data_IF_364936594572
#
_entry.id   IF_364936594572
#
_cell.length_a   1.000
_cell.length_b   1.000
_cell.length_c   1.000
_cell.angle_alpha   90.00
_cell.angle_beta   90.00
_cell.angle_gamma   90.00
#
_symmetry.space_group_name_H-M   'P 1'
#
loop_
_entity.id
_entity.type
_entity.pdbx_description
1 polymer ?
#
# COMPACT_ATOMS: atom_id res chain seq x y z
N UNK A 1 49.24 25.30 -46.57
CA UNK A 1 48.42 26.53 -46.21
C UNK A 1 49.47 27.75 -45.24
N UNK A 2 49.21 29.03 -45.65
CA UNK A 2 49.80 29.65 -45.02
C UNK A 2 49.15 30.05 -43.79
N UNK A 3 49.74 29.73 -42.43
CA UNK A 3 49.06 30.25 -41.37
C UNK A 3 48.12 31.34 -41.17
N UNK A 4 48.14 32.03 -41.59
CA UNK A 4 47.44 33.53 -42.17
C UNK A 4 46.55 33.28 -43.04
N UNK A 5 46.21 32.49 -43.78
CA UNK A 5 44.87 32.00 -44.40
C UNK A 5 43.91 31.02 -43.57
N UNK A 6 44.39 30.61 -42.70
CA UNK A 6 43.31 29.38 -41.39
C UNK A 6 42.95 30.26 -40.96
N UNK A 7 44.31 31.73 -40.21
CA UNK A 7 43.23 32.29 -39.05
C UNK A 7 42.42 32.91 -39.60
N UNK A 8 42.04 33.35 -41.00
CA UNK A 8 41.32 34.02 -41.56
C UNK A 8 39.39 33.68 -41.82
N UNK A 9 39.92 32.36 -42.32
CA UNK A 9 39.15 30.99 -42.37
C UNK A 9 38.04 31.13 -40.78
N UNK A 10 38.77 30.97 -39.94
CA UNK A 10 38.00 30.20 -38.54
C UNK A 10 37.71 31.28 -37.77
N UNK A 11 38.49 33.12 -38.19
CA UNK A 11 37.82 34.39 -37.54
C UNK A 11 36.54 34.45 -38.37
N UNK A 12 36.07 34.34 -39.84
CA UNK A 12 35.01 34.25 -40.44
C UNK A 12 34.25 33.22 -40.07
N UNK A 13 34.08 31.84 -40.01
CA UNK A 13 33.54 30.95 -39.05
C UNK A 13 32.82 31.67 -37.93
N UNK A 14 33.59 31.82 -36.93
CA UNK A 14 33.19 32.41 -35.78
C UNK A 14 32.04 33.60 -36.06
N UNK A 15 32.36 34.64 -36.68
CA UNK A 15 31.38 35.24 -36.64
C UNK A 15 30.27 34.90 -37.57
N UNK A 16 29.93 34.22 -38.44
CA UNK A 16 29.19 32.96 -39.14
C UNK A 16 28.25 32.65 -38.34
N UNK A 17 28.68 31.65 -37.21
CA UNK A 17 28.21 31.11 -36.00
C UNK A 17 27.64 32.02 -34.93
N UNK A 18 28.10 33.64 -34.98
CA UNK A 18 27.37 34.36 -33.92
C UNK A 18 26.39 35.01 -34.65
N UNK A 19 26.49 35.15 -35.87
CA UNK A 19 25.76 35.92 -36.42
C UNK A 19 24.36 35.15 -36.61
N UNK A 20 24.23 34.16 -36.78
CA UNK A 20 23.04 32.62 -36.79
C UNK A 20 22.69 32.94 -35.38
N UNK A 21 23.41 32.42 -34.51
CA UNK A 21 23.12 32.63 -33.02
C UNK A 21 22.08 33.93 -32.44
N UNK A 22 22.56 34.84 -33.22
CA UNK A 22 21.82 36.55 -33.10
C UNK A 22 21.20 36.26 -33.31
N UNK A 23 20.69 35.82 -35.00
CA UNK A 23 19.60 35.89 -35.85
C UNK A 23 18.56 35.09 -35.00
N UNK A 24 18.98 33.95 -34.68
CA UNK A 24 17.99 32.37 -34.20
C UNK A 24 17.36 33.66 -32.98
N UNK A 25 18.39 33.77 -31.43
CA UNK A 25 18.12 34.91 -30.67
C UNK A 25 16.64 35.70 -30.92
N UNK A 26 17.07 36.43 -31.76
CA UNK A 26 15.80 37.47 -32.46
C UNK A 26 14.61 37.16 -32.92
N UNK A 27 14.52 35.90 -33.84
CA UNK A 27 13.50 35.63 -34.59
C UNK A 27 13.05 34.14 -33.28
N UNK A 28 13.32 33.77 -32.61
CA UNK A 28 13.10 33.23 -31.50
C UNK A 28 13.30 33.70 -30.05
N UNK A 29 12.32 34.56 -29.68
CA UNK A 29 12.78 35.43 -28.32
C UNK A 29 12.36 34.97 -27.44
N UNK A 30 11.20 33.67 -27.96
CA UNK A 30 10.99 32.36 -26.53
C UNK A 30 11.41 31.29 -26.56
N UNK A 31 12.58 31.32 -27.10
CA UNK A 31 13.66 30.13 -27.42
C UNK A 31 14.08 29.65 -26.18
N UNK A 32 13.81 28.21 -25.83
CA UNK A 32 14.28 27.76 -25.11
C UNK A 32 14.32 27.85 -23.43
N UNK A 33 13.29 28.72 -22.67
CA UNK A 33 13.29 28.56 -21.61
C UNK A 33 11.78 29.54 -20.97
N UNK A 34 11.09 29.87 -21.66
CA UNK A 34 9.96 30.53 -21.30
C UNK A 34 9.02 30.30 -21.23
N UNK A 35 8.38 28.85 -20.79
CA UNK A 35 7.06 28.09 -20.28
C UNK A 35 6.68 27.98 -18.88
N UNK A 36 7.34 28.11 -18.21
CA UNK A 36 7.13 28.51 -16.77
C UNK A 36 6.53 30.14 -15.78
N UNK A 37 6.33 31.50 -16.57
CA UNK A 37 5.88 32.12 -16.21
C UNK A 37 4.92 32.31 -15.02
N UNK A 38 3.63 31.26 -15.73
CA UNK A 38 2.45 31.50 -15.21
C UNK A 38 1.69 29.90 -15.09
N UNK A 39 2.96 29.21 -13.95
CA UNK A 39 2.44 28.00 -13.38
C UNK A 39 2.69 28.01 -11.83
N UNK A 40 1.78 27.24 -11.23
CA UNK A 40 1.66 26.77 -10.01
C UNK A 40 1.94 25.73 -9.59
N UNK A 41 2.74 25.22 -8.67
CA UNK A 41 3.04 23.89 -8.93
C UNK A 41 2.57 23.69 -6.82
N UNK A 42 1.68 22.69 -7.06
CA UNK A 42 0.96 22.33 -5.55
C UNK A 42 1.11 20.87 -5.00
N UNK A 43 1.47 20.57 -4.00
CA UNK A 43 1.57 19.10 -3.51
C UNK A 43 0.20 19.23 -2.57
N UNK A 44 -0.15 17.36 -2.58
CA UNK A 44 -1.42 17.82 -1.47
C UNK A 44 -1.87 16.62 -1.11
N UNK A 45 -2.24 15.95 0.00
CA UNK A 45 -2.49 15.03 0.13
C UNK A 45 -3.78 15.03 0.74
N UNK A 46 -4.79 13.68 0.13
CA UNK A 46 -6.33 13.42 0.83
C UNK A 46 -6.19 12.33 1.06
N UNK A 47 -7.45 11.86 2.08
CA UNK A 47 -7.79 10.83 2.89
C UNK A 47 -8.87 10.19 2.74
N UNK A 48 -9.04 9.02 2.58
CA UNK A 48 -10.07 8.32 2.82
C UNK A 48 -10.58 7.10 3.63
N UNK A 49 -11.65 7.37 4.89
CA UNK A 49 -11.57 6.02 5.71
C UNK A 49 -12.58 4.81 5.48
N UNK A 50 -12.28 3.64 5.94
CA UNK A 50 -13.27 2.34 5.54
C UNK A 50 -13.02 1.07 6.87
N UNK A 51 -13.83 0.88 6.93
CA UNK A 51 -14.38 0.14 7.73
C UNK A 51 -13.79 -1.35 7.07
N UNK A 52 -13.28 -1.92 7.63
CA UNK A 52 -12.55 -3.13 6.93
C UNK A 52 -13.79 -4.39 6.99
N UNK A 53 -14.01 -5.03 6.05
CA UNK A 53 -14.73 -6.10 5.87
C UNK A 53 -14.26 -7.47 5.88
N UNK A 54 -13.31 -7.95 5.77
CA UNK A 54 -12.28 -9.30 6.03
C UNK A 54 -11.25 -9.02 7.21
N UNK A 55 -10.83 -10.34 7.50
CA UNK A 55 -9.75 -10.34 8.23
C UNK A 55 -8.68 -11.37 7.27
N UNK A 56 -7.86 -11.65 8.09
CA UNK A 56 -6.60 -12.41 7.42
C UNK A 56 -6.01 -12.91 8.99
N UNK A 57 -5.83 -14.43 8.74
CA UNK A 57 -5.75 -15.07 10.21
C UNK A 57 -4.02 -15.84 9.97
N UNK A 58 -2.84 -15.46 10.87
CA UNK A 58 -2.07 -16.52 10.76
C UNK A 58 -2.12 -17.82 12.26
N UNK A 59 -1.82 -19.05 11.49
CA UNK A 59 -1.83 -19.65 12.47
C UNK A 59 -0.70 -20.66 12.15
N UNK A 60 -0.17 -21.65 13.25
CA UNK A 60 0.88 -22.70 13.18
C UNK A 60 0.16 -23.91 13.72
N UNK A 61 0.77 -25.03 12.70
CA UNK A 61 0.21 -26.22 13.44
C UNK A 61 1.51 -27.11 13.85
N UNK A 62 1.66 -27.59 15.10
CA UNK A 62 2.74 -27.92 15.50
C UNK A 62 2.58 -29.84 15.37
N UNK A 63 3.55 -30.28 14.98
CA UNK A 63 3.99 -31.98 15.35
C UNK A 63 5.12 -32.47 15.56
N UNK A 64 5.12 -33.28 17.25
CA UNK A 64 6.51 -34.25 17.40
C UNK A 64 5.97 -35.35 17.02
N UNK A 65 7.51 -36.36 17.52
CA UNK A 65 7.27 -37.58 17.33
C UNK A 65 9.01 -37.92 17.71
N UNK A 66 9.01 -39.11 17.60
CA UNK A 66 10.05 -40.10 17.86
C UNK A 66 11.12 -40.02 16.07
N UNK A 67 10.09 -39.90 15.70
CA UNK A 67 10.19 -40.44 14.04
C UNK A 67 10.19 -38.99 13.13
N UNK A 68 10.71 -38.55 12.31
CA UNK A 68 10.30 -37.20 11.07
C UNK A 68 9.12 -37.46 10.67
N UNK A 69 8.31 -39.21 10.23
CA UNK A 69 7.46 -38.90 9.83
C UNK A 69 5.85 -39.68 10.98
N UNK A 70 6.54 -39.69 12.14
CA UNK A 70 5.54 -39.38 12.97
C UNK A 70 5.10 -38.03 13.51
N UNK A 71 6.16 -37.03 13.67
CA UNK A 71 6.19 -35.81 13.58
C UNK A 71 5.14 -35.16 12.35
N UNK A 72 5.30 -35.65 10.84
CA UNK A 72 4.73 -35.14 9.78
C UNK A 72 3.12 -35.48 9.84
N UNK A 73 3.31 -36.98 10.45
CA UNK A 73 1.44 -37.70 10.54
C UNK A 73 1.02 -36.84 11.46
N UNK A 74 1.26 -36.29 12.45
CA UNK A 74 0.17 -35.48 13.87
C UNK A 74 0.14 -33.95 12.73
N UNK A 75 1.45 -33.59 12.31
CA UNK A 75 0.65 -31.89 11.25
C UNK A 75 -0.35 -32.67 10.46
N UNK A 76 -0.53 -33.55 9.77
CA UNK A 76 -0.88 -33.94 9.21
C UNK A 76 -2.65 -34.22 9.39
N UNK A 77 -3.11 -35.10 10.62
CA UNK A 77 -4.03 -34.82 11.35
C UNK A 77 -4.82 -34.01 11.72
N UNK A 78 -3.88 -32.88 12.46
CA UNK A 78 -4.08 -31.48 13.18
C UNK A 78 -4.86 -30.66 11.53
N UNK A 79 -3.92 -30.53 10.00
CA UNK A 79 -4.58 -30.33 9.28
C UNK A 79 -5.57 -30.61 8.73
N UNK A 80 -6.09 -31.70 8.55
CA UNK A 80 -7.11 -32.46 8.05
C UNK A 80 -8.37 -32.00 9.17
N UNK A 81 -8.45 -31.91 10.67
CA UNK A 81 -9.45 -31.62 11.35
C UNK A 81 -9.53 -29.57 11.42
N UNK A 82 -8.29 -29.03 10.92
CA UNK A 82 -8.85 -27.54 10.56
C UNK A 82 -9.16 -27.11 9.19
N UNK A 83 -9.10 -27.80 8.50
CA UNK A 83 -9.68 -28.03 7.14
C UNK A 83 -10.86 -28.64 6.50
N UNK A 84 -11.56 -29.58 7.37
CA UNK A 84 -13.20 -29.63 7.94
C UNK A 84 -13.78 -28.53 8.49
N UNK A 85 -13.08 -27.39 9.32
CA UNK A 85 -13.32 -26.60 10.07
C UNK A 85 -13.53 -25.18 9.69
N UNK A 86 -12.37 -25.28 9.00
CA UNK A 86 -12.27 -24.02 8.00
C UNK A 86 -13.35 -23.52 7.31
N UNK A 87 -13.70 -24.40 6.08
CA UNK A 87 -14.65 -24.39 5.49
C UNK A 87 -15.84 -23.28 5.31
N UNK A 88 -16.24 -23.15 6.41
CA UNK A 88 -17.40 -22.24 6.85
C UNK A 88 -17.44 -21.04 6.54
N UNK A 89 -15.79 -20.86 7.18
CA UNK A 89 -15.17 -19.34 7.48
C UNK A 89 -14.76 -18.86 5.94
N UNK A 90 -14.43 -19.60 4.77
CA UNK A 90 -13.91 -18.95 3.94
C UNK A 90 -14.88 -19.52 2.63
N UNK A 91 -16.25 -19.26 3.00
CA UNK A 91 -17.39 -19.65 2.28
C UNK A 91 -17.23 -20.78 1.49
N UNK A 92 -16.72 -22.25 1.87
CA UNK A 92 -15.93 -23.07 1.43
C UNK A 92 -14.84 -22.97 -0.13
N UNK A 93 -14.33 -21.59 -0.58
CA UNK A 93 -13.42 -21.40 -1.49
C UNK A 93 -12.04 -21.95 -0.57
N UNK A 94 -11.52 -22.66 -0.60
CA UNK A 94 -10.06 -23.63 -0.43
C UNK A 94 -8.98 -22.25 -0.47
N UNK A 95 -9.09 -21.92 -1.65
CA UNK A 95 -8.59 -20.73 -2.15
C UNK A 95 -8.11 -20.04 -1.09
N UNK A 96 -8.95 -19.34 -0.35
CA UNK A 96 -7.93 -18.73 0.63
C UNK A 96 -7.61 -19.34 1.86
N UNK A 97 -7.50 -20.36 1.98
CA UNK A 97 -6.47 -21.14 2.86
C UNK A 97 -4.56 -21.16 2.30
N UNK A 98 -3.75 -20.95 2.61
CA UNK A 98 -2.58 -20.82 2.07
C UNK A 98 -1.52 -21.39 3.21
N UNK A 99 -0.79 -22.09 2.82
CA UNK A 99 0.44 -22.93 3.53
C UNK A 99 1.79 -21.89 3.17
N UNK A 100 2.12 -20.98 4.21
CA UNK A 100 2.72 -19.90 4.13
C UNK A 100 4.03 -20.37 4.28
N UNK A 101 4.75 -21.27 5.10
CA UNK A 101 5.68 -21.70 5.00
C UNK A 101 5.04 -23.40 5.86
N UNK A 102 6.43 -24.53 5.83
CA UNK A 102 6.55 -25.83 6.14
C UNK A 102 8.02 -26.15 7.09
N UNK A 103 8.35 -26.46 8.03
CA UNK A 103 9.90 -26.81 8.66
C UNK A 103 9.26 -28.42 8.75
N UNK A 104 10.55 -29.34 9.53
CA UNK A 104 10.84 -30.33 9.77
C UNK A 104 12.34 -30.32 10.59
N UNK A 105 12.18 -30.41 11.55
CA UNK A 105 13.77 -30.43 12.36
C UNK A 105 14.26 -31.36 13.62
N UNK A 106 15.17 -31.48 13.98
CA UNK A 106 15.32 -32.07 15.41
C UNK A 106 15.60 -31.16 15.94
N UNK A 107 15.13 -30.55 17.42
CA UNK A 107 15.96 -29.41 18.31
C UNK A 107 17.28 -30.00 18.74
N UNK A 108 17.80 -28.83 18.81
CA UNK A 108 18.97 -29.29 19.45
C UNK A 108 18.64 -30.09 20.95
N UNK A 109 19.52 -31.12 21.61
CA UNK A 109 19.17 -31.64 22.57
C UNK A 109 17.83 -32.40 23.38
N UNK A 110 17.17 -32.96 21.57
CA UNK A 110 15.99 -33.45 21.79
C UNK A 110 16.08 -34.99 21.46
N UNK A 111 15.39 -35.60 21.76
CA UNK A 111 14.98 -36.78 20.96
C UNK A 111 13.84 -36.55 19.88
N UNK A 112 12.89 -36.10 20.03
CA UNK A 112 11.56 -35.75 19.22
C UNK A 112 11.92 -34.61 17.77
N UNK A 113 11.53 -35.11 16.79
CA UNK A 113 11.36 -34.27 15.49
C UNK A 113 10.41 -33.72 15.35
N UNK A 114 10.38 -32.13 15.39
CA UNK A 114 9.16 -31.19 15.07
C UNK A 114 8.67 -30.73 13.90
N UNK A 115 7.16 -30.51 13.33
CA UNK A 115 7.50 -30.43 11.80
C UNK A 115 6.16 -29.43 12.03
N UNK A 116 6.21 -28.95 11.44
CA UNK A 116 5.77 -26.81 11.83
C UNK A 116 5.36 -26.67 10.29
N UNK A 117 3.75 -26.53 10.46
CA UNK A 117 3.19 -26.03 9.18
C UNK A 117 2.24 -24.32 9.62
N UNK A 118 3.33 -23.51 8.67
CA UNK A 118 2.55 -22.03 8.85
C UNK A 118 1.24 -22.06 7.90
N UNK A 119 -0.12 -21.60 8.16
CA UNK A 119 -1.32 -21.09 7.36
C UNK A 119 -1.37 -19.51 7.63
N UNK A 120 -1.94 -19.14 6.29
CA UNK A 120 -2.85 -18.04 6.55
C UNK A 120 -3.89 -18.40 5.56
N UNK A 121 -5.17 -17.77 6.74
CA UNK A 121 -6.49 -17.53 6.24
C UNK A 121 -6.87 -15.98 5.88
N UNK A 122 -7.89 -15.83 4.82
CA UNK A 122 -8.26 -15.39 4.43
C UNK A 122 -10.07 -15.35 5.09
N UNK A 123 -10.56 -14.38 5.82
CA UNK A 123 -12.04 -14.81 6.02
C UNK A 123 -12.46 -13.68 5.82
N UNK A 124 -13.23 -13.92 4.38
CA UNK A 124 -14.15 -12.98 3.53
C UNK A 124 -15.20 -11.93 4.31
N UNK A 125 -15.60 -12.17 5.43
CA UNK A 125 -16.55 -11.76 6.49
C UNK A 125 -15.64 -11.53 7.85
N UNK A 126 -15.72 -9.94 8.53
CA UNK A 126 -15.11 -10.23 9.41
C UNK A 126 -15.86 -10.01 10.76
N UNK A 127 -17.00 -10.35 10.47
CA UNK A 127 -17.90 -10.66 10.93
C UNK A 127 -17.42 -12.34 11.88
N UNK A 128 -17.20 -12.72 11.19
CA UNK A 128 -16.36 -14.52 11.83
C UNK A 128 -15.34 -14.48 12.08
N UNK A 129 -14.72 -13.81 12.59
CA UNK A 129 -13.40 -13.35 13.18
C UNK A 129 -12.77 -14.14 14.34
N UNK A 130 -14.02 -13.32 15.05
CA UNK A 130 -14.04 -13.86 16.58
C UNK A 130 -14.84 -15.17 16.80
N UNK A 131 -16.15 -15.86 15.82
CA UNK A 131 -15.91 -17.28 15.94
C UNK A 131 -14.97 -18.12 15.30
N UNK A 132 -14.54 -17.83 14.30
CA UNK A 132 -13.09 -18.65 13.54
C UNK A 132 -12.09 -18.72 15.12
N UNK A 133 -11.77 -17.45 15.22
CA UNK A 133 -11.04 -17.43 16.95
C UNK A 133 -11.29 -18.52 17.75
N UNK A 134 -12.32 -18.17 18.27
CA UNK A 134 -12.68 -19.49 19.27
C UNK A 134 -12.69 -21.14 19.07
N UNK A 135 -13.00 -21.08 17.88
CA UNK A 135 -13.48 -22.27 17.35
C UNK A 135 -11.80 -23.15 16.55
N UNK A 136 -10.79 -22.38 16.10
CA UNK A 136 -9.69 -22.68 15.78
C UNK A 136 -8.66 -22.74 16.98
N UNK A 137 -9.05 -22.32 18.65
CA UNK A 137 -8.02 -22.32 19.43
C UNK A 137 -8.97 -23.82 20.46
N UNK A 138 -9.57 -24.22 20.11
CA UNK A 138 -10.31 -26.11 20.62
C UNK A 138 -9.74 -27.21 19.44
N UNK A 139 -8.56 -26.82 18.65
CA UNK A 139 -7.92 -27.65 18.11
C UNK A 139 -6.24 -28.02 19.11
N UNK A 140 -6.44 -28.92 18.98
CA UNK A 140 -4.58 -29.21 19.91
C UNK A 140 -3.91 -28.89 18.30
N UNK A 141 -2.35 -28.65 19.21
CA UNK A 141 -1.49 -28.65 18.43
C UNK A 141 -1.62 -27.07 17.79
N UNK A 142 -2.45 -26.62 17.39
CA UNK A 142 -2.89 -25.70 16.69
C UNK A 142 -2.99 -24.51 17.14
N UNK A 143 -1.92 -22.77 16.87
CA UNK A 143 -1.95 -21.79 17.48
C UNK A 143 -2.45 -20.64 16.33
N UNK A 144 -2.88 -19.62 16.87
CA UNK A 144 -3.49 -18.45 16.37
C UNK A 144 -2.02 -17.70 16.83
N UNK A 145 -1.34 -17.33 15.69
CA UNK A 145 -0.57 -16.62 16.03
C UNK A 145 -0.87 -14.74 15.67
N UNK A 146 -1.57 -14.71 14.72
CA UNK A 146 -2.47 -13.10 14.60
C UNK A 146 -3.66 -13.33 13.77
N UNK A 147 -4.50 -12.22 14.26
CA UNK A 147 -5.97 -12.26 13.37
C UNK A 147 -5.58 -10.63 13.02
N UNK A 148 -5.82 -10.27 11.72
CA UNK A 148 -5.72 -8.37 11.40
C UNK A 148 -7.04 -8.64 10.69
N UNK A 149 -7.72 -7.48 11.19
CA UNK A 149 -8.79 -6.55 10.02
C UNK A 149 -8.19 -5.91 8.80
N UNK A 150 -8.68 -6.47 7.60
CA UNK A 150 -7.61 -6.00 6.13
C UNK A 150 -9.19 -5.35 5.11
N UNK A 151 -8.76 -4.22 4.75
CA UNK A 151 -9.90 -4.00 3.79
C UNK A 151 -9.31 -4.74 2.36
N UNK A 152 -10.98 -5.29 1.78
CA UNK A 152 -10.59 -5.91 0.50
C UNK A 152 -10.20 -5.55 -0.89
N UNK A 153 -9.83 -5.92 -2.09
CA UNK A 153 -9.42 -5.25 -2.88
C UNK A 153 -10.11 -4.24 -3.04
N UNK A 154 -11.18 -4.59 -3.46
CA UNK A 154 -12.41 -3.80 -4.14
C UNK A 154 -12.37 -2.42 -2.98
N UNK A 155 -12.76 -2.49 -1.91
CA UNK A 155 -12.31 -0.96 -0.96
C UNK A 155 -11.06 -0.46 -1.08
N UNK A 156 -10.32 -0.91 -1.17
CA UNK A 156 -8.50 -0.39 -1.58
C UNK A 156 -8.86 0.27 -2.68
N UNK A 157 -9.48 -0.21 -3.70
CA UNK A 157 -9.60 0.67 -5.15
C UNK A 157 -10.67 1.86 -4.95
N UNK A 158 -11.42 1.70 -4.05
CA UNK A 158 -12.49 2.69 -4.35
C UNK A 158 -11.94 3.61 -2.98
N UNK A 159 -11.57 3.43 -1.90
CA UNK A 159 -10.88 4.15 -1.16
C UNK A 159 -9.92 4.80 -1.86
N UNK A 160 -9.02 4.45 -2.34
CA UNK A 160 -7.48 5.02 -3.42
C UNK A 160 -8.36 5.93 -4.13
N UNK A 161 -9.75 5.79 -4.90
CA UNK A 161 -10.15 7.08 -6.08
C UNK A 161 -10.82 7.72 -4.98
N UNK A 162 -11.36 7.44 -4.17
CA UNK A 162 -11.38 8.83 -3.13
C UNK A 162 -10.59 9.22 -2.18
N UNK A 163 -9.54 8.87 -1.88
CA UNK A 163 -8.40 9.71 -1.41
C UNK A 163 -7.78 10.69 -3.07
N UNK A 164 -7.46 10.32 -3.46
CA UNK A 164 -7.21 11.20 -5.20
C UNK A 164 -7.92 12.07 -5.30
N UNK A 165 -9.51 12.31 -5.31
CA UNK A 165 -10.19 12.96 -5.61
C UNK A 165 -9.98 13.77 -4.33
N UNK A 166 -9.83 13.51 -2.72
CA UNK A 166 -9.67 14.43 -1.87
C UNK A 166 -8.48 15.61 -1.95
N UNK A 167 -6.72 14.47 -2.71
CA UNK A 167 -5.82 15.06 -3.05
C UNK A 167 -6.41 15.99 -3.67
N UNK A 168 -6.77 16.27 -4.56
CA UNK A 168 -7.14 16.77 -6.11
C UNK A 168 -7.56 18.12 -5.71
N UNK A 169 -9.00 17.81 -4.81
CA UNK A 169 -9.36 19.20 -4.47
C UNK A 169 -8.93 20.04 -3.02
N UNK A 170 -7.85 19.52 -2.36
CA UNK A 170 -7.00 20.14 -1.32
C UNK A 170 -5.89 21.14 -2.69
N UNK A 171 -5.32 20.21 -3.83
CA UNK A 171 -4.41 21.17 -4.34
C UNK A 171 -5.06 22.23 -5.01
N UNK A 172 -6.12 21.79 -5.56
CA UNK A 172 -6.95 22.94 -6.39
C UNK A 172 -7.24 24.27 -5.23
N UNK A 173 -7.42 24.00 -4.18
CA UNK A 173 -7.99 24.88 -2.87
C UNK A 173 -6.35 26.15 -2.21
N UNK A 174 -5.36 24.80 -2.39
CA UNK A 174 -4.43 25.75 -2.22
C UNK A 174 -3.81 26.17 -3.49
N UNK A 175 -4.29 26.23 -4.84
CA UNK A 175 -3.96 26.86 -6.22
C UNK A 175 -4.52 27.95 -6.24
N UNK A 176 -5.83 27.86 -5.90
CA UNK A 176 -7.02 29.05 -5.77
C UNK A 176 -6.20 29.92 -5.15
N UNK A 177 -6.11 29.81 -3.76
CA UNK A 177 -5.40 30.55 -2.37
C UNK A 177 -4.23 31.61 -3.02
N UNK A 178 -3.31 30.72 -3.49
CA UNK A 178 -2.03 31.54 -4.32
C UNK A 178 -2.51 31.97 -5.03
N UNK A 179 -3.07 31.67 -6.22
CA UNK A 179 -3.89 32.61 -7.50
C UNK A 179 -5.01 34.15 -6.93
N UNK A 180 -4.97 34.09 -5.83
CA UNK A 180 -5.86 35.51 -4.90
C UNK A 180 -4.38 36.10 -4.77
N UNK A 181 -3.27 35.89 -4.12
CA UNK A 181 -2.29 36.62 -4.25
C UNK A 181 -1.87 36.93 -5.11
N UNK A 182 -1.56 36.75 -6.24
CA UNK A 182 -1.35 36.94 -8.03
C UNK A 182 -2.40 37.81 -8.56
N UNK A 183 -3.08 38.72 -7.86
CA UNK A 183 -3.98 39.45 -8.45
C UNK A 183 -5.40 38.88 -8.72
N UNK A 184 -5.83 37.47 -8.06
CA UNK A 184 -7.22 36.50 -8.45
C UNK A 184 -7.47 36.11 -9.86
N UNK A 185 -6.33 35.56 -10.29
CA UNK A 185 -6.39 34.81 -11.78
C UNK A 185 -6.59 33.76 -11.61
N UNK A 186 -7.80 33.48 -12.95
CA UNK A 186 -8.10 31.74 -13.22
C UNK A 186 -7.35 30.97 -13.22
N UNK A 187 -7.38 29.73 -12.69
CA UNK A 187 -6.43 28.75 -13.06
C UNK A 187 -6.96 27.76 -13.34
N UNK A 188 -6.27 26.73 -13.84
CA UNK A 188 -6.73 25.89 -14.60
C UNK A 188 -5.20 24.60 -14.77
N UNK A 189 -6.02 23.12 -14.48
CA UNK A 189 -5.22 22.36 -14.22
C UNK A 189 -4.60 21.64 -15.16
N UNK A 190 -3.31 21.75 -15.38
CA UNK A 190 -2.53 21.99 -16.78
C UNK A 190 -2.02 20.01 -16.77
N UNK A 191 -1.76 19.99 -15.48
CA UNK A 191 -0.59 18.34 -15.07
C UNK A 191 -0.99 17.70 -13.74
N UNK A 192 -1.19 16.27 -13.47
CA UNK A 192 -1.23 16.05 -11.88
C UNK A 192 -0.03 14.60 -12.04
N UNK A 193 0.34 14.27 -11.30
CA UNK A 193 1.41 13.12 -10.73
C UNK A 193 0.37 12.63 -9.64
N UNK A 194 -0.04 11.27 -9.51
CA UNK A 194 -0.02 10.65 -8.49
C UNK A 194 1.37 10.17 -8.12
N UNK A 195 1.01 10.55 -6.65
CA UNK A 195 2.53 9.68 -6.10
C UNK A 195 2.39 8.70 -4.92
N UNK A 196 2.84 7.73 -4.77
CA UNK A 196 2.75 6.38 -3.74
C UNK A 196 1.68 6.36 -2.95
N UNK A 197 0.76 5.56 -2.83
CA UNK A 197 -0.22 5.62 -1.96
C UNK A 197 0.08 4.87 -0.51
N UNK A 198 -0.35 4.89 1.03
CA UNK A 198 -0.41 4.47 1.73
C UNK A 198 -1.05 3.91 2.49
N UNK A 199 -1.33 2.36 3.01
CA UNK A 199 -2.69 2.03 3.73
C UNK A 199 -2.10 2.10 4.89
N UNK A 200 -2.40 2.54 6.09
CA UNK A 200 -2.15 2.71 7.45
C UNK A 200 -3.54 2.34 8.14
N UNK A 201 -3.09 1.69 9.01
CA UNK A 201 -4.94 1.36 10.18
C UNK A 201 -4.52 2.28 11.18
N UNK A 202 -5.91 2.69 10.87
CA UNK A 202 -5.91 4.42 12.10
C UNK A 202 -6.76 3.56 12.88
N UNK A 203 -6.00 3.81 14.16
CA UNK A 203 -6.38 3.15 15.92
C UNK A 203 -7.28 3.93 16.28
N UNK A 204 -8.39 4.43 16.17
CA UNK A 204 -9.34 4.79 16.86
C UNK A 204 -8.91 4.29 18.56
N UNK A 205 -8.76 4.71 19.46
CA UNK A 205 -8.61 4.53 21.09
C UNK A 205 -10.41 4.73 21.16
N UNK A 206 -10.60 3.70 21.16
CA UNK A 206 -11.93 3.81 21.77
C UNK A 206 -11.49 2.84 22.77
N UNK A 207 -11.81 3.53 24.46
CA UNK A 207 -11.02 3.01 25.19
C UNK A 207 -12.20 1.89 25.37
N UNK A 208 -11.43 0.71 25.72
CA UNK A 208 -12.37 -0.56 26.14
C UNK A 208 -12.58 -0.09 27.61
N UNK A 209 -13.87 -0.06 27.90
CA UNK A 209 -14.30 0.16 29.19
C UNK A 209 -14.32 -1.51 29.90
N UNK A 210 -13.43 -1.96 30.69
CA UNK A 210 -13.42 -3.46 31.88
C UNK A 210 -14.73 -3.93 31.83
N UNK A 211 -15.41 -4.68 30.84
CA UNK A 211 -16.99 -5.24 31.07
C UNK A 211 -16.45 -7.05 31.95
N UNK A 212 -17.41 -6.59 32.93
CA UNK A 212 -17.09 -8.24 33.87
C UNK A 212 -16.90 -9.55 33.56
N UNK A 213 -16.06 -10.22 34.04
CA UNK A 213 -15.96 -11.61 33.93
C UNK A 213 -16.79 -12.05 33.39
N UNK A 214 -17.42 -12.83 31.83
CA UNK A 214 -18.27 -13.94 31.81
C UNK A 214 -17.08 -14.20 30.63
N UNK A 215 -17.28 -16.08 30.48
CA UNK A 215 -16.17 -16.53 29.85
C UNK A 215 -15.94 -15.59 28.16
N UNK A 216 -14.98 -15.20 28.23
CA UNK A 216 -15.11 -14.11 26.93
C UNK A 216 -14.81 -14.92 25.68
N UNK A 217 -15.34 -15.10 24.78
CA UNK A 217 -15.06 -15.57 23.38
C UNK A 217 -14.50 -13.94 23.01
N UNK A 218 -13.15 -14.04 22.11
CA UNK A 218 -12.40 -13.39 22.36
C UNK A 218 -13.14 -12.08 21.01
N UNK A 219 -13.10 -11.04 21.63
CA UNK A 219 -13.51 -9.71 20.39
C UNK A 219 -12.99 -9.39 20.06
N UNK A 220 -13.17 -9.51 18.09
CA UNK A 220 -12.54 -8.79 17.51
C UNK A 220 -12.96 -7.11 17.08
N UNK A 221 -12.34 -6.48 17.62
CA UNK A 221 -12.57 -5.06 16.61
C UNK A 221 -11.49 -4.79 15.84
N UNK A 222 -12.33 -4.30 14.45
CA UNK A 222 -11.94 -3.93 13.09
C UNK A 222 -10.79 -2.75 13.28
N UNK A 223 -11.87 -2.05 14.03
CA UNK A 223 -11.54 -0.42 13.94
C UNK A 223 -11.83 0.26 12.46
N UNK A 224 -11.44 1.42 12.03
CA UNK A 224 -11.69 1.95 10.54
C UNK A 224 -10.06 2.10 10.07
N UNK A 225 -9.82 2.06 8.80
CA UNK A 225 -9.16 1.99 7.82
C UNK A 225 -8.47 3.38 7.39
N UNK A 226 -7.55 3.87 6.82
CA UNK A 226 -7.18 5.09 6.13
C UNK A 226 -6.23 4.62 5.08
N UNK A 227 -6.82 5.25 4.07
CA UNK A 227 -5.74 5.42 2.86
C UNK A 227 -5.69 6.59 2.52
N UNK A 228 -4.53 7.19 1.88
CA UNK A 228 -3.84 8.40 1.99
C UNK A 228 -3.15 8.40 0.77
N UNK A 229 -3.40 9.09 -0.27
CA UNK A 229 -3.03 9.18 -1.61
C UNK A 229 -2.29 10.98 -1.20
N UNK A 230 -1.17 10.83 -1.92
CA UNK A 230 -0.73 12.44 -2.68
C UNK A 230 -0.73 12.42 -3.98
N UNK A 231 -0.36 13.60 -4.55
CA UNK A 231 -0.44 14.48 -5.82
C UNK A 231 -0.08 15.61 -5.66
N UNK A 232 0.60 15.92 -6.87
CA UNK A 232 1.58 16.90 -7.63
C UNK A 232 1.16 17.41 -8.26
N UNK A 233 0.33 18.46 -8.36
CA UNK A 233 -0.24 19.29 -9.06
C UNK A 233 0.40 20.48 -9.58
N UNK A 234 -0.01 20.88 -11.28
CA UNK A 234 0.31 22.05 -11.75
C UNK A 234 -0.50 22.45 -12.34
N UNK A 235 -0.87 23.69 -12.03
CA UNK A 235 -1.73 24.57 -12.46
C UNK A 235 -1.36 25.75 -13.47
N UNK A 236 -1.99 26.49 -14.50
CA UNK A 236 -1.70 27.07 -15.40
C UNK A 236 -2.51 28.34 -15.28
N UNK A 237 -1.93 29.55 -14.92
CA UNK A 237 -3.17 30.95 -14.61
C UNK A 237 -3.01 31.89 -15.84
N UNK A 238 -3.72 32.43 -15.84
CA UNK A 238 -4.34 33.72 -16.87
C UNK A 238 -4.62 34.67 -16.04
#
# INVERSE_FOLDING_TARGET
>A
MKPETTMTIITVLALLIMGIVLVVAVLYPNGFGAQHQNAIYVSAQGFAYGAPQQAVAYLTINGSGATAEIATANVSLTLAKFNASVKKYVNGNMSMVKTVSYSLYLPHNSTDYVATEGIQVNIPNIQNASSFIGNMSTLSNLYISQVSAQLSNQQIKNLTSAAIADALQNATAQARSVSRFAGNKTIMLANVTINSYRIYPYYNYASASSGKYGNPSPEFFSGTMQVAESVSAVFSYK
#
